data_IF_166366420130
#
_entry.id   IF_166366420130
#
_cell.length_a   1.000
_cell.length_b   1.000
_cell.length_c   1.000
_cell.angle_alpha   90.00
_cell.angle_beta   90.00
_cell.angle_gamma   90.00
#
_symmetry.space_group_name_H-M   'P 1'
#
loop_
_entity.id
_entity.type
_entity.pdbx_description
1 polymer ?
#
# COMPACT_ATOMS: atom_id res chain seq x y z
N UNK A 1 -21.91 -3.09 36.92
CA UNK A 1 -23.07 -3.07 35.97
C UNK A 1 -23.39 -2.09 35.55
N UNK A 2 -24.28 -1.17 36.50
CA UNK A 2 -24.78 0.50 35.43
C UNK A 2 -24.16 1.70 35.04
N UNK A 3 -22.71 1.70 35.91
CA UNK A 3 -21.04 2.19 35.33
C UNK A 3 -20.91 1.73 33.63
N UNK A 4 -20.58 0.91 33.62
CA UNK A 4 -20.66 0.09 31.90
C UNK A 4 -21.59 0.51 31.03
N UNK A 5 -22.83 0.23 31.10
CA UNK A 5 -23.68 0.47 30.66
C UNK A 5 -23.86 1.71 30.10
N UNK A 6 -23.69 2.28 31.02
CA UNK A 6 -23.74 4.44 31.02
C UNK A 6 -22.24 4.42 29.97
N UNK A 7 -21.11 4.32 30.36
CA UNK A 7 -20.10 4.39 29.70
C UNK A 7 -20.18 3.86 28.31
N UNK A 8 -20.44 2.97 27.97
CA UNK A 8 -20.58 2.05 26.57
C UNK A 8 -21.60 3.19 25.55
N UNK A 9 -22.50 3.34 26.20
CA UNK A 9 -23.73 4.29 25.41
C UNK A 9 -23.56 5.85 25.33
N UNK A 10 -22.71 6.42 26.87
CA UNK A 10 -22.30 7.36 25.89
C UNK A 10 -21.32 7.30 24.99
N UNK A 11 -19.61 6.50 24.91
CA UNK A 11 -18.93 6.16 24.38
C UNK A 11 -18.66 5.83 22.73
N UNK A 12 -19.86 5.38 22.17
CA UNK A 12 -20.44 5.01 21.17
C UNK A 12 -21.28 6.39 20.09
N UNK A 13 -21.69 6.80 21.23
CA UNK A 13 -22.44 7.87 20.59
C UNK A 13 -21.63 8.74 20.27
N UNK A 14 -20.48 9.37 21.52
CA UNK A 14 -18.93 9.82 20.64
C UNK A 14 -18.71 9.98 19.67
N UNK A 15 -18.05 8.54 19.38
CA UNK A 15 -17.56 7.97 18.58
C UNK A 15 -18.23 8.23 17.05
N UNK A 16 -19.40 7.82 16.82
CA UNK A 16 -20.21 8.07 15.73
C UNK A 16 -20.77 9.41 15.47
N UNK A 17 -20.64 10.74 16.64
CA UNK A 17 -20.37 12.27 16.07
C UNK A 17 -18.79 12.43 15.67
N UNK A 18 -17.90 11.60 16.27
CA UNK A 18 -16.49 11.47 16.02
C UNK A 18 -16.14 11.53 14.46
N UNK A 19 -17.04 10.41 14.20
CA UNK A 19 -16.44 9.37 12.64
C UNK A 19 -17.46 10.38 11.50
N UNK A 20 -18.53 10.72 12.17
CA UNK A 20 -19.53 11.36 11.20
C UNK A 20 -19.18 12.94 11.00
N UNK A 21 -18.49 13.36 11.49
CA UNK A 21 -17.64 14.83 11.44
C UNK A 21 -16.08 15.13 11.26
N UNK A 22 -15.23 14.54 11.43
CA UNK A 22 -13.87 13.95 10.47
C UNK A 22 -13.60 14.82 9.44
N UNK A 23 -13.06 16.21 8.83
CA UNK A 23 -12.73 15.86 7.90
C UNK A 23 -11.23 15.63 7.59
N UNK A 24 -11.31 14.85 6.64
CA UNK A 24 -9.74 14.53 6.32
C UNK A 24 -9.32 14.77 5.55
N UNK A 25 -7.76 15.32 5.08
CA UNK A 25 -6.79 16.09 4.45
C UNK A 25 -6.28 15.09 3.18
N UNK A 26 -6.93 15.44 2.56
CA UNK A 26 -6.25 14.15 1.29
C UNK A 26 -4.97 14.77 0.64
N UNK A 27 -4.63 15.84 0.39
CA UNK A 27 -3.56 15.91 -0.03
C UNK A 27 -2.39 15.96 1.01
N UNK A 28 -2.44 16.01 2.32
CA UNK A 28 -1.32 15.44 3.35
C UNK A 28 -1.85 14.19 3.24
N UNK A 29 -2.35 13.25 3.06
CA UNK A 29 -2.45 11.68 3.15
C UNK A 29 -1.90 10.96 1.97
N UNK A 30 -1.98 12.23 0.82
CA UNK A 30 -1.36 11.61 -0.52
C UNK A 30 0.54 11.90 -0.58
N UNK A 31 0.48 13.14 0.54
CA UNK A 31 2.11 13.96 0.52
C UNK A 31 2.74 13.07 1.67
N UNK A 32 2.07 12.15 2.16
CA UNK A 32 3.04 11.05 2.88
C UNK A 32 2.88 9.85 2.61
N UNK A 33 2.84 9.71 1.17
CA UNK A 33 3.33 8.31 0.71
C UNK A 33 4.87 8.79 0.12
N UNK A 34 5.52 7.74 0.49
CA UNK A 34 6.94 7.45 0.24
C UNK A 34 7.50 6.59 -0.78
N UNK A 35 8.36 7.01 -1.99
CA UNK A 35 8.78 5.85 -2.77
C UNK A 35 9.26 4.33 -2.12
N UNK A 36 9.54 4.47 -1.36
CA UNK A 36 10.26 3.21 -0.58
C UNK A 36 9.44 2.29 0.28
N UNK A 37 7.89 3.24 0.15
CA UNK A 37 6.89 2.06 0.29
C UNK A 37 7.24 1.14 -0.68
N UNK A 38 6.95 1.60 -2.02
CA UNK A 38 7.12 0.61 -2.71
C UNK A 38 7.77 -0.51 -3.17
N UNK A 39 9.61 -0.32 -2.58
CA UNK A 39 10.43 -1.95 -2.38
C UNK A 39 9.55 -2.79 -2.53
N UNK A 40 8.38 -3.18 -1.58
CA UNK A 40 8.30 -4.77 -1.49
C UNK A 40 7.54 -4.81 -2.92
N UNK A 41 6.20 -3.88 -3.73
CA UNK A 41 6.05 -3.61 -4.85
C UNK A 41 7.54 -3.80 -6.49
N UNK A 42 8.43 -3.77 -6.14
CA UNK A 42 9.43 -3.82 -6.78
C UNK A 42 9.87 -5.68 -6.42
N UNK A 43 10.19 -6.06 -5.37
CA UNK A 43 10.04 -7.30 -5.10
C UNK A 43 9.23 -8.22 -5.91
N UNK A 44 7.70 -7.75 -5.31
CA UNK A 44 6.62 -8.31 -6.06
C UNK A 44 6.66 -8.65 -7.26
N UNK A 45 7.16 -7.81 -7.92
CA UNK A 45 6.97 -7.57 -9.39
C UNK A 45 7.93 -8.90 -9.84
N UNK A 46 9.33 -8.72 -9.78
CA UNK A 46 10.37 -10.19 -10.15
C UNK A 46 9.76 -11.56 -9.81
N UNK A 47 8.72 -11.82 -8.22
CA UNK A 47 8.52 -12.87 -7.78
C UNK A 47 7.44 -13.13 -8.69
N UNK A 48 5.95 -11.89 -9.64
CA UNK A 48 5.63 -12.86 -10.56
C UNK A 48 6.13 -13.05 -11.67
N UNK A 49 7.65 -12.40 -12.08
CA UNK A 49 8.41 -13.05 -13.17
C UNK A 49 8.85 -14.72 -13.05
N UNK A 50 8.45 -15.34 -11.51
CA UNK A 50 9.07 -16.40 -11.25
C UNK A 50 10.24 -16.52 -10.27
N UNK A 51 11.13 -15.41 -9.99
CA UNK A 51 12.15 -15.02 -9.41
C UNK A 51 12.00 -15.27 -8.21
N UNK A 52 12.71 -16.10 -7.37
CA UNK A 52 12.10 -16.90 -5.73
C UNK A 52 12.65 -15.56 -4.91
N UNK A 53 11.48 -15.62 -4.33
CA UNK A 53 11.31 -14.45 -2.91
C UNK A 53 11.92 -14.01 -1.98
N UNK A 54 13.06 -15.01 -1.91
CA UNK A 54 14.51 -14.41 -1.14
C UNK A 54 15.61 -13.38 -2.35
N UNK A 55 15.55 -13.90 -3.35
CA UNK A 55 16.33 -13.12 -4.38
C UNK A 55 15.82 -11.70 -5.11
N UNK A 56 14.02 -11.67 -5.11
CA UNK A 56 13.28 -10.36 -5.43
C UNK A 56 13.91 -9.79 -4.38
N UNK A 57 13.56 -9.81 -3.07
CA UNK A 57 14.06 -9.02 -1.55
C UNK A 57 15.42 -8.27 -1.19
N UNK A 58 16.73 -9.44 -2.33
CA UNK A 58 17.88 -8.58 -2.14
C UNK A 58 17.88 -8.13 -3.38
N UNK A 59 17.37 -8.39 -4.93
CA UNK A 59 17.27 -6.79 -5.67
C UNK A 59 16.90 -6.05 -5.12
N UNK A 60 15.43 -5.61 -4.67
CA UNK A 60 14.86 -4.81 -4.11
C UNK A 60 15.93 -3.65 -3.43
N UNK A 61 16.38 -5.10 -2.38
CA UNK A 61 17.05 -3.79 -1.21
C UNK A 61 18.05 -3.55 -2.28
N UNK A 62 18.92 -3.96 -3.11
CA UNK A 62 20.11 -2.81 -3.90
C UNK A 62 19.59 -2.37 -4.66
N UNK A 63 18.21 -1.70 -5.32
CA UNK A 63 17.61 -0.27 -5.66
C UNK A 63 17.25 0.52 -4.89
N UNK A 64 17.18 0.06 -3.34
CA UNK A 64 16.88 1.57 -2.37
C UNK A 64 18.31 1.46 -2.28
N UNK A 65 19.18 0.56 -1.80
CA UNK A 65 20.78 0.80 -1.91
C UNK A 65 21.76 2.00 -2.77
N UNK A 66 21.01 1.66 -3.86
CA UNK A 66 21.48 2.69 -5.34
C UNK A 66 21.25 4.13 -4.74
N UNK A 67 19.11 4.12 -4.58
CA UNK A 67 18.83 4.94 -4.51
C UNK A 67 19.21 5.98 -3.69
N UNK A 68 19.75 5.76 -2.41
CA UNK A 68 20.64 5.93 -1.18
C UNK A 68 21.51 6.80 -1.86
N UNK A 69 22.50 5.81 -2.43
CA UNK A 69 23.72 6.13 -2.79
C UNK A 69 23.73 7.48 -3.96
N UNK A 70 22.82 7.34 -4.87
CA UNK A 70 22.30 8.62 -5.64
C UNK A 70 21.95 9.62 -5.28
N UNK A 71 21.43 9.67 -4.40
CA UNK A 71 20.33 10.45 -3.67
C UNK A 71 19.36 10.89 -4.78
N UNK A 72 19.29 9.66 -5.71
CA UNK A 72 17.96 10.00 -6.43
C UNK A 72 16.44 9.14 -5.53
N UNK A 73 15.57 9.70 -5.49
CA UNK A 73 14.08 8.96 -5.34
C UNK A 73 14.15 7.62 -5.65
N UNK A 74 13.55 6.72 -5.21
CA UNK A 74 13.76 5.09 -5.73
C UNK A 74 12.63 4.75 -7.20
N UNK A 75 11.91 5.65 -6.95
CA UNK A 75 10.70 5.85 -8.10
C UNK A 75 11.10 6.55 -9.23
N UNK A 76 12.70 7.14 -9.59
CA UNK A 76 13.42 8.16 -9.83
C UNK A 76 14.48 7.56 -10.99
N UNK A 77 14.69 5.75 -10.27
CA UNK A 77 15.66 5.76 -10.91
C UNK A 77 15.48 5.14 -12.32
N UNK A 78 16.29 5.43 -13.14
CA UNK A 78 16.33 4.43 -14.80
C UNK A 78 16.12 3.52 -14.52
N UNK A 79 15.48 2.97 -15.99
CA UNK A 79 15.30 1.91 -16.25
C UNK A 79 16.35 0.95 -16.54
N UNK A 80 17.90 1.87 -17.03
CA UNK A 80 19.17 1.48 -17.36
C UNK A 80 19.62 1.07 -15.93
N UNK A 81 19.66 1.94 -14.57
CA UNK A 81 19.94 1.65 -13.34
C UNK A 81 19.93 0.42 -12.82
N UNK A 82 18.27 0.36 -13.06
CA UNK A 82 17.44 -1.10 -12.39
C UNK A 82 17.96 -2.06 -12.76
N UNK A 83 18.02 -2.05 -14.29
CA UNK A 83 18.35 -2.96 -15.26
C UNK A 83 20.35 -3.30 -14.99
N UNK A 84 21.01 -2.23 -14.40
CA UNK A 84 22.30 -2.57 -14.45
C UNK A 84 21.80 -3.37 -12.77
N UNK A 85 21.17 -3.22 -11.90
CA UNK A 85 21.34 -3.79 -10.67
C UNK A 85 20.93 -5.97 -11.01
N UNK A 86 20.00 -5.67 -12.07
CA UNK A 86 19.81 -7.10 -12.19
C UNK A 86 18.86 -6.59 -14.03
N UNK A 87 19.16 -8.21 -14.31
CA UNK A 87 19.15 -8.04 -16.15
C UNK A 87 17.21 -8.12 -15.98
N UNK A 88 16.58 -8.90 -15.28
CA UNK A 88 15.42 -9.57 -15.31
C UNK A 88 14.36 -7.85 -15.30
N UNK A 89 15.16 -6.99 -14.92
CA UNK A 89 14.06 -5.78 -15.06
C UNK A 89 13.44 -5.14 -16.50
N UNK A 90 12.24 -5.42 -16.88
CA UNK A 90 12.17 -4.71 -17.75
C UNK A 90 12.09 -3.44 -18.45
N UNK A 91 11.31 -2.88 -19.22
CA UNK A 91 10.94 -1.10 -19.34
C UNK A 91 9.51 -0.92 -18.25
N UNK A 92 9.04 -2.17 -18.04
CA UNK A 92 7.55 -1.83 -17.63
C UNK A 92 7.75 -1.69 -16.09
N UNK A 93 8.81 -1.83 -15.27
CA UNK A 93 9.40 -1.94 -13.83
C UNK A 93 8.94 -0.59 -13.69
N UNK A 94 8.63 0.48 -14.48
CA UNK A 94 8.08 1.95 -13.90
C UNK A 94 6.86 1.70 -13.49
N UNK A 95 6.03 1.04 -14.02
CA UNK A 95 4.40 0.79 -13.11
C UNK A 95 3.86 0.70 -12.16
N UNK A 96 5.39 -0.25 -11.74
CA UNK A 96 5.82 -0.15 -9.66
C UNK A 96 6.16 0.46 -9.09
N UNK A 97 6.44 2.08 -9.32
CA UNK A 97 6.36 2.96 -8.84
C UNK A 97 4.92 3.92 -9.38
N UNK A 98 3.80 3.33 -8.88
CA UNK A 98 2.49 3.68 -8.57
C UNK A 98 1.75 3.55 -7.88
N UNK A 99 1.36 4.31 -6.70
CA UNK A 99 0.70 3.92 -5.01
C UNK A 99 -0.51 3.26 -5.49
N UNK A 100 -1.22 3.52 -6.67
CA UNK A 100 -3.16 3.25 -6.88
C UNK A 100 -3.30 2.33 -7.39
N UNK A 101 -1.64 2.00 -8.17
CA UNK A 101 -1.60 -0.02 -8.71
C UNK A 101 -0.94 -0.89 -7.73
N UNK A 102 -0.31 -0.60 -6.61
CA UNK A 102 0.22 -0.59 -5.14
C UNK A 102 -1.07 -1.69 -4.50
N UNK A 103 -2.09 -0.17 -4.74
CA UNK A 103 -3.28 -0.45 -3.57
C UNK A 103 -4.17 -1.76 -4.18
N UNK A 104 -4.51 -1.30 -5.49
CA UNK A 104 -5.09 -2.26 -6.53
C UNK A 104 -4.58 -3.75 -6.39
N UNK A 105 -3.25 -3.86 -6.61
CA UNK A 105 -2.80 -5.47 -6.75
C UNK A 105 -3.14 -6.12 -5.24
N UNK A 106 -3.52 -5.46 -4.00
CA UNK A 106 -3.80 -6.48 -3.26
C UNK A 106 -5.77 -6.83 -3.18
N UNK A 107 -6.14 -7.85 -4.19
CA UNK A 107 -7.05 -8.22 -4.71
C UNK A 107 -7.71 -9.38 -3.87
N UNK A 108 -6.57 -9.69 -3.59
CA UNK A 108 -7.48 -10.95 -2.82
C UNK A 108 -8.41 -10.49 -1.41
N UNK A 109 -9.54 -11.41 -1.22
CA UNK A 109 -10.24 -11.19 -0.09
C UNK A 109 -10.06 -10.66 1.24
N UNK A 110 -10.57 -9.28 1.79
CA UNK A 110 -10.28 -8.74 2.77
C UNK A 110 -9.03 -7.91 2.46
N UNK A 111 -8.01 -7.65 0.97
CA UNK A 111 -7.25 -6.60 0.62
C UNK A 111 -7.67 -5.41 0.44
N UNK A 112 -7.14 -4.47 -0.15
CA UNK A 112 -7.29 -2.99 -0.22
C UNK A 112 -7.43 -2.40 -1.36
N UNK A 113 -7.79 -3.41 -2.49
CA UNK A 113 -8.40 -2.71 -3.78
C UNK A 113 -9.37 -2.61 -3.25
N UNK A 114 -9.70 -1.50 -4.40
CA UNK A 114 -11.18 -1.15 -5.07
C UNK A 114 -11.96 -1.95 -4.51
N UNK A 115 -12.23 -3.12 -5.43
CA UNK A 115 -13.28 -4.14 -5.38
C UNK A 115 -12.94 -4.81 -4.28
N UNK A 116 -12.41 -5.18 -3.66
CA UNK A 116 -11.85 -5.62 -1.96
C UNK A 116 -12.85 -5.19 -1.34
N UNK A 117 -12.85 -3.77 -1.11
CA UNK A 117 -13.16 -2.71 -0.30
C UNK A 117 -14.72 -2.56 -0.54
N UNK A 118 -15.20 -2.44 -1.65
CA UNK A 118 -16.37 -2.46 -1.86
C UNK A 118 -17.32 -3.75 -1.59
N UNK A 119 -16.44 -4.97 -1.87
CA UNK A 119 -17.36 -5.89 -1.12
C UNK A 119 -17.41 -6.15 0.15
N UNK A 120 -16.42 -5.32 0.70
CA UNK A 120 -16.55 -5.55 2.56
C UNK A 120 -17.22 -4.83 2.88
N UNK A 121 -18.03 -3.54 2.02
CA UNK A 121 -18.86 -2.53 2.56
C UNK A 121 -20.35 -3.55 2.16
N UNK A 122 -20.40 -3.86 1.36
CA UNK A 122 -21.35 -4.91 0.81
C UNK A 122 -21.62 -5.81 1.73
N UNK A 123 -20.70 -6.91 2.29
CA UNK A 123 -21.10 -7.72 3.34
C UNK A 123 -21.28 -7.56 4.83
N UNK A 124 -20.62 -6.03 5.27
CA UNK A 124 -20.79 -5.25 6.27
C UNK A 124 -22.49 -4.36 6.41
N UNK A 125 -23.35 -4.10 5.41
CA UNK A 125 -24.38 -3.65 5.41
C UNK A 125 -25.48 -4.87 5.32
N UNK A 126 -24.73 -6.06 4.94
CA UNK A 126 -26.05 -6.79 5.24
C UNK A 126 -25.78 -7.78 6.14
N UNK A 127 -24.93 -7.62 7.17
CA UNK A 127 -25.08 -7.87 8.42
C UNK A 127 -25.63 -7.21 9.24
N UNK A 128 -25.77 -5.70 9.04
CA UNK A 128 -26.68 -4.98 9.90
C UNK A 128 -28.35 -5.12 9.77
N UNK A 129 -28.39 -5.59 8.16
CA UNK A 129 -29.86 -5.83 8.03
C UNK A 129 -30.56 -6.97 8.87
#
# INVERSE_FOLDING_TARGET
MLDHVKTVGDSIQIAEGVLATLATQPEKMKAALDPFMLATDVADYLVRKGVPFRETHHISGRCVGLSEQTGTPMNELSYQQLKGIDARFEEDIGESFDDERSVEMRSARGGTSKSSVLEQIKVLKGMLE
#
